data_IF_739697381660
#
_entry.id   IF_739697381660
#
_cell.length_a   1.000
_cell.length_b   1.000
_cell.length_c   1.000
_cell.angle_alpha   90.00
_cell.angle_beta   90.00
_cell.angle_gamma   90.00
#
_symmetry.space_group_name_H-M   'P 1'
#
loop_
_entity.id
_entity.type
_entity.pdbx_description
1 polymer ?
#
# COMPACT_ATOMS: atom_id res chain seq x y z
N UNK A 1 -4.22 -28.42 97.16
CA UNK A 1 -4.25 -26.84 96.77
C UNK A 1 -3.80 -26.29 95.59
N UNK A 2 -3.70 -27.10 94.30
CA UNK A 2 -2.81 -26.26 93.50
C UNK A 2 -3.98 -26.06 92.38
N UNK A 3 -3.57 -25.03 92.07
CA UNK A 3 -4.52 -24.02 90.89
C UNK A 3 -3.40 -24.00 89.40
N UNK A 4 -3.60 -24.65 88.54
CA UNK A 4 -2.45 -24.68 87.64
C UNK A 4 -3.15 -23.28 86.43
N UNK A 5 -2.44 -22.79 86.41
CA UNK A 5 -2.13 -21.72 85.33
C UNK A 5 -1.57 -21.95 84.11
N UNK A 6 -2.58 -22.16 82.86
CA UNK A 6 -2.37 -22.48 81.72
C UNK A 6 -1.68 -21.36 80.91
N UNK A 7 -0.87 -20.91 80.63
CA UNK A 7 -0.46 -19.49 80.16
C UNK A 7 -0.61 -19.62 78.53
N UNK A 8 -1.21 -18.20 77.57
CA UNK A 8 -1.68 -18.29 76.55
C UNK A 8 -0.26 -18.39 75.80
N UNK A 9 0.32 -19.54 74.96
CA UNK A 9 1.07 -19.64 74.08
C UNK A 9 0.54 -20.43 72.56
N UNK A 10 -0.62 -20.00 72.33
CA UNK A 10 -1.05 -20.71 70.98
C UNK A 10 -1.53 -19.70 69.94
N UNK A 11 -1.44 -18.29 70.40
CA UNK A 11 -1.96 -17.26 69.42
C UNK A 11 -1.06 -16.74 68.55
N UNK A 12 0.59 -16.98 68.60
CA UNK A 12 1.32 -16.38 68.05
C UNK A 12 1.65 -16.86 66.37
N UNK A 13 1.93 -18.06 66.89
CA UNK A 13 2.04 -19.12 65.45
C UNK A 13 1.09 -19.03 64.16
N UNK A 14 -0.52 -18.93 64.90
CA UNK A 14 -1.71 -18.69 63.98
C UNK A 14 -1.81 -17.69 63.49
N UNK A 15 -1.44 -16.24 64.08
CA UNK A 15 -1.13 -14.91 63.28
C UNK A 15 0.17 -15.09 62.38
N UNK A 16 0.72 -15.76 62.80
CA UNK A 16 2.51 -15.81 61.92
C UNK A 16 1.74 -16.35 60.49
N UNK A 17 1.00 -17.79 60.78
CA UNK A 17 0.77 -18.39 59.69
C UNK A 17 -0.98 -17.77 58.57
N UNK A 18 -1.34 -17.29 59.28
CA UNK A 18 -2.46 -16.36 58.17
C UNK A 18 -2.24 -14.89 57.91
N UNK A 19 -0.62 -14.42 58.07
CA UNK A 19 -0.07 -13.14 57.46
C UNK A 19 1.07 -14.00 56.28
N UNK A 20 1.35 -15.15 56.62
CA UNK A 20 1.91 -15.31 55.36
C UNK A 20 0.80 -15.63 54.00
N UNK A 21 0.16 -16.53 54.73
CA UNK A 21 -1.14 -17.28 53.48
C UNK A 21 -1.54 -15.40 52.85
N UNK A 22 -1.50 -14.33 53.71
CA UNK A 22 -2.19 -13.41 52.87
C UNK A 22 -0.96 -12.98 51.99
N UNK A 23 0.19 -12.53 52.31
CA UNK A 23 1.51 -12.09 51.27
C UNK A 23 1.15 -13.06 50.27
N UNK A 24 1.04 -14.23 50.60
CA UNK A 24 1.47 -15.65 48.78
C UNK A 24 0.25 -15.05 47.97
N UNK A 25 -0.58 -14.95 48.79
CA UNK A 25 -1.98 -14.70 47.86
C UNK A 25 -1.74 -13.31 47.79
N UNK A 26 -1.42 -12.25 48.03
CA UNK A 26 -0.98 -11.20 47.17
C UNK A 26 -0.05 -11.30 46.03
N UNK A 27 0.78 -11.91 45.96
CA UNK A 27 2.23 -12.22 45.26
C UNK A 27 1.58 -12.82 43.80
N UNK A 28 0.99 -14.10 44.44
CA UNK A 28 0.03 -14.97 43.48
C UNK A 28 -0.76 -13.98 42.74
N UNK A 29 -2.12 -13.00 42.88
CA UNK A 29 -2.42 -11.83 42.65
C UNK A 29 -1.77 -11.09 41.48
N UNK A 30 -0.76 -11.03 42.20
CA UNK A 30 0.17 -9.68 41.41
C UNK A 30 0.90 -10.32 40.05
N UNK A 31 1.19 -11.69 40.45
CA UNK A 31 1.77 -12.41 39.49
C UNK A 31 0.43 -13.19 38.19
N UNK A 32 -0.68 -13.32 38.62
CA UNK A 32 -1.30 -13.10 37.16
C UNK A 32 -2.03 -11.99 36.86
N UNK A 33 -2.13 -11.10 37.39
CA UNK A 33 -2.02 -9.93 36.97
C UNK A 33 -1.19 -9.07 35.84
N UNK A 34 0.22 -9.51 36.34
CA UNK A 34 1.21 -9.63 35.54
C UNK A 34 1.73 -10.44 33.81
N UNK A 35 0.55 -11.19 34.36
CA UNK A 35 0.92 -12.64 33.14
C UNK A 35 -0.11 -12.23 32.08
N UNK A 36 -1.62 -11.42 32.91
CA UNK A 36 -2.67 -10.70 31.62
C UNK A 36 -2.34 -9.22 31.06
N UNK A 37 -1.09 -9.04 31.56
CA UNK A 37 -0.90 -7.65 30.96
C UNK A 37 0.10 -8.02 29.82
N UNK A 38 1.36 -9.23 29.55
CA UNK A 38 1.66 -9.26 28.99
C UNK A 38 1.07 -9.98 27.88
N UNK A 39 -0.44 -10.54 27.62
CA UNK A 39 -0.96 -11.41 26.76
C UNK A 39 -1.27 -10.22 25.81
N UNK A 40 -1.31 -8.84 25.75
CA UNK A 40 -1.96 -7.56 24.94
C UNK A 40 -1.70 -6.80 24.33
N UNK A 41 -0.76 -7.05 23.00
CA UNK A 41 -0.22 -5.80 22.67
C UNK A 41 0.07 -6.30 21.04
N UNK A 42 0.37 -7.63 20.72
CA UNK A 42 0.57 -8.02 19.10
C UNK A 42 -0.57 -7.81 18.25
N UNK A 43 -1.65 -7.19 18.44
CA UNK A 43 -2.66 -7.54 17.00
C UNK A 43 -2.68 -6.05 16.71
N UNK A 44 -2.28 -5.00 17.08
CA UNK A 44 -2.31 -3.63 16.77
C UNK A 44 -1.41 -3.52 15.32
N UNK A 45 0.14 -4.08 15.55
CA UNK A 45 0.65 -4.03 14.34
C UNK A 45 0.64 -4.64 13.31
N UNK A 46 -0.42 -6.54 13.28
CA UNK A 46 -0.41 -6.69 12.11
C UNK A 46 -1.68 -5.89 11.48
N UNK A 47 -2.27 -5.70 11.72
CA UNK A 47 -3.61 -4.84 11.01
C UNK A 47 -2.94 -3.56 10.06
N UNK A 48 -1.73 -3.04 10.70
CA UNK A 48 -1.04 -1.93 9.74
C UNK A 48 -0.38 -2.37 8.46
N UNK A 49 -0.43 -3.74 8.31
CA UNK A 49 0.42 -4.34 7.44
C UNK A 49 -0.55 -4.79 6.06
N UNK A 50 -1.42 -4.79 6.12
CA UNK A 50 -2.32 -5.37 4.99
C UNK A 50 -3.72 -4.49 4.17
N UNK A 51 -3.75 -4.76 2.89
CA UNK A 51 -4.26 -4.05 1.94
C UNK A 51 -5.76 -4.40 1.99
N UNK A 52 -6.56 -3.82 2.05
CA UNK A 52 -8.29 -3.82 2.14
C UNK A 52 -8.64 -3.37 1.05
N UNK A 53 -9.21 -4.01 0.29
CA UNK A 53 -10.25 -3.64 -0.59
C UNK A 53 -12.01 -2.60 0.13
N UNK A 54 -11.26 -1.47 -0.44
CA UNK A 54 -12.88 -0.52 -0.32
C UNK A 54 -13.52 -0.13 -0.99
N UNK A 55 -13.28 -0.54 -2.33
CA UNK A 55 -13.82 -0.36 -3.86
C UNK A 55 -14.26 -1.36 -4.43
N UNK A 56 -14.85 -2.11 -5.17
CA UNK A 56 -15.11 -2.86 -6.48
C UNK A 56 -15.99 -2.37 -7.17
N UNK A 57 -15.54 -2.11 -8.34
CA UNK A 57 -17.40 -2.46 -9.60
C UNK A 57 -16.65 -3.34 -10.95
N UNK A 58 -17.20 -4.05 -11.67
CA UNK A 58 -17.20 -4.87 -12.18
C UNK A 58 -16.80 -6.24 -12.01
N UNK A 59 -15.58 -7.03 -12.97
CA UNK A 59 -14.71 -8.29 -12.76
C UNK A 59 -13.42 -7.67 -12.23
N UNK A 60 -13.48 -8.23 -11.03
CA UNK A 60 -12.03 -7.81 -10.25
C UNK A 60 -11.60 -9.47 -9.25
N UNK A 61 -10.74 -10.26 -9.47
CA UNK A 61 -10.08 -10.91 -8.68
C UNK A 61 -8.93 -11.27 -8.34
N UNK A 62 -8.62 -12.02 -7.32
CA UNK A 62 -7.54 -11.85 -6.85
C UNK A 62 -6.56 -13.51 -7.13
N UNK A 63 -5.47 -13.60 -8.04
CA UNK A 63 -4.92 -14.77 -7.68
C UNK A 63 -3.91 -14.71 -6.32
N UNK A 64 -4.41 -16.09 -5.20
CA UNK A 64 -3.47 -16.15 -4.44
C UNK A 64 -3.16 -17.84 -4.25
N UNK A 65 -1.54 -17.87 -4.33
CA UNK A 65 -1.36 -19.22 -5.28
C UNK A 65 -1.97 -19.61 -6.48
N UNK A 66 -2.62 -20.69 -6.60
CA UNK A 66 -3.53 -22.05 -7.65
C UNK A 66 -4.56 -21.41 -7.25
N UNK A 67 -5.05 -20.46 -6.58
CA UNK A 67 -6.24 -19.67 -6.22
C UNK A 67 -6.60 -18.55 -6.82
N UNK A 68 -7.86 -18.51 -7.87
CA UNK A 68 -8.27 -17.15 -8.16
C UNK A 68 -10.11 -17.10 -7.36
N UNK A 69 -9.73 -16.17 -6.57
CA UNK A 69 -10.49 -15.71 -5.58
C UNK A 69 -11.58 -14.33 -6.45
N UNK A 70 -12.86 -14.80 -6.52
CA UNK A 70 -13.18 -13.08 -7.05
C UNK A 70 -13.32 -11.85 -5.57
N UNK A 71 -13.16 -11.02 -5.95
CA UNK A 71 -13.10 -10.12 -4.89
C UNK A 71 -14.54 -9.17 -4.70
N UNK A 72 -14.32 -9.31 -3.15
CA UNK A 72 -15.38 -8.02 -2.72
C UNK A 72 -14.95 -6.81 -1.75
N UNK A 73 -15.84 -6.51 -1.68
CA UNK A 73 -15.68 -5.12 -0.31
C UNK A 73 -15.34 -5.82 0.56
N UNK A 74 -14.43 -5.17 1.66
CA UNK A 74 -13.67 -5.41 2.77
C UNK A 74 -12.43 -6.74 2.43
N UNK A 75 -12.50 -7.23 1.58
CA UNK A 75 -11.77 -8.33 1.15
C UNK A 75 -10.31 -7.96 1.35
N UNK A 76 -9.30 -8.65 2.36
CA UNK A 76 -8.07 -8.54 2.99
C UNK A 76 -7.21 -9.56 2.00
N UNK A 77 -6.15 -8.17 1.54
CA UNK A 77 -5.04 -8.56 0.58
C UNK A 77 -3.74 -9.54 1.49
N UNK A 78 -3.46 -10.75 1.16
CA UNK A 78 -2.54 -11.20 1.95
C UNK A 78 -1.06 -10.89 0.83
N UNK A 79 0.22 -10.96 1.71
CA UNK A 79 1.53 -10.65 0.92
C UNK A 79 1.30 -11.89 -0.68
N UNK A 80 1.96 -11.59 -1.23
CA UNK A 80 1.93 -12.02 -2.69
C UNK A 80 0.83 -12.07 -4.11
N UNK A 81 -0.22 -11.61 -3.29
CA UNK A 81 -1.49 -11.64 -3.77
C UNK A 81 -1.92 -11.00 -5.22
N UNK A 82 -2.07 -11.30 -5.89
CA UNK A 82 -2.29 -10.64 -7.23
C UNK A 82 -3.69 -10.06 -7.84
N UNK A 83 -4.02 -9.04 -8.03
CA UNK A 83 -4.90 -8.54 -8.13
C UNK A 83 -5.25 -8.31 -9.24
N UNK A 84 -6.13 -8.63 -10.25
CA UNK A 84 -6.91 -8.72 -11.57
C UNK A 84 -7.83 -8.04 -11.73
N UNK A 85 -8.09 -6.98 -12.33
CA UNK A 85 -9.48 -6.36 -13.11
C UNK A 85 -9.30 -6.47 -14.79
N UNK A 86 -10.66 -6.85 -15.14
CA UNK A 86 -11.35 -6.86 -16.67
C UNK A 86 -11.71 -5.93 -17.17
N UNK A 87 -12.18 -5.98 -18.49
CA UNK A 87 -12.66 -4.66 -18.74
C UNK A 87 -13.90 -4.08 -17.85
N UNK A 88 -14.04 -2.67 -17.90
CA UNK A 88 -14.27 -1.54 -17.21
C UNK A 88 -14.43 -1.97 -15.72
N UNK A 89 -13.91 -2.49 -15.44
CA UNK A 89 -13.15 -2.73 -13.92
C UNK A 89 -12.27 -2.32 -13.12
N UNK A 90 -12.59 -1.88 -11.74
CA UNK A 90 -11.78 -0.97 -11.03
C UNK A 90 -11.90 -1.66 -9.17
N UNK A 91 -10.93 -1.74 -8.89
CA UNK A 91 -10.54 -1.71 -7.53
C UNK A 91 -9.77 -0.77 -6.80
N UNK A 92 -9.84 -0.32 -5.88
CA UNK A 92 -9.76 0.72 -4.72
C UNK A 92 -8.86 -0.27 -3.21
N UNK A 93 -7.50 -0.38 -3.20
CA UNK A 93 -7.09 -1.01 -2.05
C UNK A 93 -6.62 0.29 -1.12
N UNK A 94 -6.75 0.19 0.17
CA UNK A 94 -6.29 0.91 1.18
C UNK A 94 -5.08 0.02 2.16
N UNK A 95 -4.01 0.56 2.37
CA UNK A 95 -3.17 -0.05 3.48
C UNK A 95 -3.10 0.91 4.64
N UNK A 96 -2.81 0.55 5.58
CA UNK A 96 -2.00 1.20 6.58
C UNK A 96 -2.81 2.57 7.27
N UNK A 97 -4.23 2.68 7.70
CA UNK A 97 -4.71 3.37 8.40
C UNK A 97 -5.63 4.36 6.79
N UNK A 98 -5.38 3.99 5.50
CA UNK A 98 -5.33 5.27 4.56
C UNK A 98 -4.13 6.14 4.14
N UNK A 99 -3.25 5.36 4.81
CA UNK A 99 -1.68 5.84 4.44
C UNK A 99 -1.38 5.72 3.06
N UNK A 100 -1.50 4.70 2.47
CA UNK A 100 -1.39 4.65 1.06
C UNK A 100 -2.87 3.98 0.39
N UNK A 101 -2.85 4.15 -0.33
CA UNK A 101 -4.46 4.23 -1.75
C UNK A 101 -3.93 3.70 -3.10
N UNK A 102 -4.49 2.62 -3.74
CA UNK A 102 -4.12 1.83 -5.10
C UNK A 102 -5.21 1.63 -5.51
N UNK A 103 -5.46 3.10 -6.39
CA UNK A 103 -6.54 2.25 -7.61
C UNK A 103 -5.80 1.28 -8.33
N UNK A 104 -6.70 0.27 -8.67
CA UNK A 104 -6.04 -0.49 -9.80
C UNK A 104 -7.44 -0.26 -10.85
N UNK A 105 -6.95 0.04 -11.81
CA UNK A 105 -7.91 0.63 -12.89
C UNK A 105 -8.20 -0.81 -14.14
N UNK A 106 -9.50 -0.63 -15.22
CA UNK A 106 -9.44 -1.52 -16.09
C UNK A 106 -8.28 -2.56 -16.58
N UNK A 107 -8.29 -3.74 -16.80
CA UNK A 107 -7.29 -4.39 -17.68
C UNK A 107 -6.19 -4.40 -17.10
N UNK A 108 -6.04 -4.53 -15.41
CA UNK A 108 -4.70 -4.59 -14.89
C UNK A 108 -4.28 -5.77 -14.33
N UNK A 109 -2.96 -5.64 -13.84
CA UNK A 109 -2.29 -6.84 -13.36
C UNK A 109 -1.49 -6.15 -12.39
N UNK A 110 -1.85 -6.40 -10.77
CA UNK A 110 -1.05 -5.65 -9.85
C UNK A 110 -0.31 -6.41 -8.99
N UNK A 111 0.25 -6.36 -8.65
CA UNK A 111 0.44 -7.81 -7.32
C UNK A 111 1.59 -6.84 -6.21
N UNK A 112 0.88 -7.34 -4.81
CA UNK A 112 1.08 -6.43 -3.30
C UNK A 112 2.28 -7.38 -2.76
N UNK A 113 3.23 -6.72 -2.61
CA UNK A 113 4.45 -7.73 -1.65
C UNK A 113 4.79 -6.88 -0.53
N UNK A 114 5.25 -7.05 0.76
CA UNK A 114 5.60 -6.30 1.46
C UNK A 114 7.03 -7.15 2.26
N UNK A 115 8.27 -6.48 2.45
CA UNK A 115 9.20 -7.02 2.66
C UNK A 115 9.66 -5.92 3.71
N UNK A 116 9.78 -6.31 5.17
CA UNK A 116 10.07 -5.31 6.67
C UNK A 116 9.10 -4.43 6.62
N UNK A 117 10.12 -3.16 6.29
CA UNK A 117 9.01 -2.48 6.22
C UNK A 117 8.88 -1.52 4.77
N UNK A 118 8.91 -2.40 4.05
CA UNK A 118 9.02 -1.61 2.29
C UNK A 118 7.83 -2.25 2.02
N UNK A 119 6.86 -1.70 1.63
CA UNK A 119 6.15 -1.69 0.34
C UNK A 119 5.95 -2.10 -1.32
N UNK A 120 6.40 -3.14 -1.50
CA UNK A 120 6.83 -3.39 -2.79
C UNK A 120 5.50 -3.84 -3.16
N UNK A 121 4.83 -2.55 -4.52
CA UNK A 121 3.84 -3.16 -5.55
C UNK A 121 4.19 -3.23 -7.03
N UNK A 122 4.23 -4.35 -7.81
CA UNK A 122 4.49 -4.91 -9.25
C UNK A 122 2.99 -4.56 -10.07
N UNK A 123 3.29 -3.75 -10.95
CA UNK A 123 2.19 -3.60 -11.83
C UNK A 123 2.84 -4.09 -13.15
N UNK A 124 2.46 -5.48 -13.83
CA UNK A 124 2.60 -6.00 -14.92
C UNK A 124 1.94 -5.48 -16.00
N UNK A 125 0.86 -4.85 -16.24
CA UNK A 125 0.31 -4.65 -17.14
C UNK A 125 -0.87 -3.42 -16.48
N UNK A 126 -1.27 -2.70 -17.60
CA UNK A 126 -2.65 -1.86 -17.44
C UNK A 126 -2.07 -0.16 -16.88
N UNK A 127 -3.21 -0.06 -15.78
CA UNK A 127 -3.08 1.19 -15.44
C UNK A 127 -3.42 1.42 -13.95
N UNK A 128 -2.51 1.83 -13.01
CA UNK A 128 -3.15 2.48 -11.57
C UNK A 128 -2.84 3.96 -11.54
N UNK A 129 -3.82 4.26 -10.36
CA UNK A 129 -2.95 5.49 -9.29
C UNK A 129 -2.85 5.48 -8.21
N UNK A 130 -1.81 5.81 -7.98
CA UNK A 130 -1.54 5.41 -6.61
C UNK A 130 -1.33 7.06 -5.76
N UNK A 131 -1.42 6.79 -4.38
CA UNK A 131 -1.25 8.08 -3.09
C UNK A 131 -0.50 7.36 -2.22
N UNK A 132 0.12 8.44 -1.66
CA UNK A 132 0.72 8.31 -0.24
C UNK A 132 0.62 9.12 0.61
N UNK A 133 0.15 9.46 1.60
CA UNK A 133 -0.02 10.84 2.52
C UNK A 133 0.88 10.77 3.73
N UNK A 134 0.99 10.14 4.40
CA UNK A 134 1.82 9.73 5.24
C UNK A 134 2.26 8.09 5.50
N UNK A 135 3.62 8.02 5.50
CA UNK A 135 4.67 7.31 5.75
C UNK A 135 5.19 7.27 7.27
N UNK A 136 5.39 6.59 7.98
CA UNK A 136 6.17 6.68 9.08
C UNK A 136 7.19 6.30 8.60
N UNK A 137 8.18 6.64 10.04
CA UNK A 137 9.77 7.33 9.51
C UNK A 137 10.21 5.44 9.59
N UNK A 138 10.81 5.72 8.23
CA UNK A 138 11.42 4.65 8.03
C UNK A 138 10.85 2.91 7.30
N UNK A 139 9.71 3.67 6.84
CA UNK A 139 8.51 3.13 5.57
C UNK A 139 8.95 3.28 4.56
N UNK A 140 9.11 2.76 3.23
CA UNK A 140 9.07 2.92 2.01
C UNK A 140 7.85 2.02 1.28
N UNK A 141 7.58 2.75 -0.22
CA UNK A 141 6.85 2.59 -1.13
C UNK A 141 7.58 2.39 -2.03
N UNK A 142 7.39 1.38 -3.03
CA UNK A 142 7.88 1.44 -4.68
C UNK A 142 7.09 0.28 -5.12
N UNK A 143 7.12 1.03 -6.31
CA UNK A 143 6.04 0.57 -7.81
C UNK A 143 7.57 0.07 -8.74
N UNK A 144 7.22 -1.10 -8.80
CA UNK A 144 8.05 -2.25 -9.89
C UNK A 144 7.13 -2.28 -11.38
N UNK A 145 7.76 -1.91 -12.44
CA UNK A 145 6.56 -1.74 -13.64
C UNK A 145 7.80 -3.09 -14.27
N UNK A 146 7.52 -3.59 -15.95
CA UNK A 146 8.72 -4.34 -17.12
C UNK A 146 9.94 -2.92 -17.29
N UNK A 147 9.55 -1.53 -16.81
CA UNK A 147 10.79 -0.71 -17.35
C UNK A 147 11.18 0.08 -16.40
N UNK A 148 10.53 0.23 -15.35
CA UNK A 148 10.93 1.12 -14.13
C UNK A 148 10.41 0.64 -12.95
N UNK A 149 11.47 1.74 -12.03
CA UNK A 149 10.85 1.21 -10.44
C UNK A 149 11.09 2.77 -10.22
N UNK A 150 9.81 2.81 -9.16
CA UNK A 150 9.46 4.12 -8.93
C UNK A 150 9.39 4.33 -7.37
N UNK A 151 9.95 4.85 -7.02
CA UNK A 151 10.56 5.07 -5.33
C UNK A 151 9.21 6.47 -4.95
N UNK A 152 8.58 6.12 -3.72
CA UNK A 152 7.36 7.29 -3.90
C UNK A 152 7.55 7.62 -2.24
N UNK A 153 7.62 8.82 -2.14
CA UNK A 153 7.28 9.17 -0.54
C UNK A 153 6.75 10.65 -0.83
N UNK A 154 5.40 10.15 0.27
CA UNK A 154 4.06 11.42 0.04
C UNK A 154 3.62 12.27 -1.36
N UNK A 155 3.47 11.22 -2.39
CA UNK A 155 3.43 11.22 -3.28
C UNK A 155 1.81 11.21 -4.06
N UNK A 156 1.18 11.36 -5.15
CA UNK A 156 0.46 11.14 -5.93
C UNK A 156 0.41 10.71 -7.40
N UNK A 157 0.49 9.76 -7.83
CA UNK A 157 1.18 10.07 -9.22
C UNK A 157 -0.22 8.38 -9.94
N UNK A 158 0.33 8.33 -11.33
CA UNK A 158 -0.77 7.80 -12.13
C UNK A 158 0.36 7.32 -13.17
N UNK A 159 0.15 5.39 -12.99
CA UNK A 159 1.29 5.09 -13.82
C UNK A 159 0.72 3.71 -14.93
N UNK A 160 0.67 4.16 -16.27
CA UNK A 160 0.46 3.03 -17.01
C UNK A 160 1.19 2.15 -17.86
N UNK A 161 0.89 0.77 -18.04
CA UNK A 161 2.01 -0.30 -18.75
C UNK A 161 1.03 -0.67 -19.40
N UNK A 162 1.55 -0.28 -20.90
CA UNK A 162 0.66 -0.15 -22.24
C UNK A 162 2.36 -0.63 -23.13
N UNK A 163 1.96 -2.22 -24.03
CA UNK A 163 2.83 -2.63 -24.85
C UNK A 163 4.16 -2.81 -24.35
N UNK A 164 5.18 -2.71 -24.15
CA UNK A 164 6.76 -2.15 -24.02
C UNK A 164 6.55 -0.73 -23.47
N UNK A 165 6.34 -0.19 -22.69
CA UNK A 165 5.98 1.18 -22.28
C UNK A 165 5.52 1.02 -20.67
N UNK A 166 6.44 2.08 -19.59
CA UNK A 166 5.88 2.33 -18.79
C UNK A 166 5.57 3.78 -19.12
N UNK A 167 4.60 4.29 -18.55
CA UNK A 167 4.41 5.76 -18.42
C UNK A 167 3.35 6.19 -16.93
N UNK A 168 4.45 6.94 -16.62
CA UNK A 168 4.71 7.47 -14.81
C UNK A 168 4.19 9.11 -15.31
N UNK A 169 2.89 9.53 -15.02
CA UNK A 169 2.47 10.92 -14.36
C UNK A 169 2.54 11.16 -13.16
N UNK A 170 3.09 12.24 -13.00
CA UNK A 170 3.66 12.90 -11.79
C UNK A 170 2.35 13.81 -10.83
N UNK A 171 1.64 13.55 -10.31
CA UNK A 171 0.65 14.32 -10.11
C UNK A 171 0.67 15.71 -8.87
N UNK A 172 1.32 15.02 -7.66
CA UNK A 172 1.94 15.57 -6.73
C UNK A 172 3.10 14.99 -5.56
N UNK A 173 3.64 15.63 -4.73
CA UNK A 173 5.13 15.49 -4.35
C UNK A 173 6.29 15.08 -5.21
N UNK A 174 7.15 14.02 -4.80
CA UNK A 174 8.07 13.40 -5.65
C UNK A 174 8.15 12.06 -5.75
N UNK A 175 8.57 12.01 -7.32
CA UNK A 175 9.06 10.20 -7.57
C UNK A 175 10.37 10.35 -8.30
N UNK A 176 10.97 9.40 -7.55
CA UNK A 176 12.32 8.86 -8.19
C UNK A 176 12.27 7.89 -9.00
N UNK A 177 12.55 8.09 -10.35
CA UNK A 177 12.27 7.03 -11.28
C UNK A 177 13.85 6.52 -11.31
N UNK A 178 13.72 5.20 -11.73
CA UNK A 178 15.56 4.44 -11.97
C UNK A 178 14.68 3.32 -13.37
N UNK A 179 15.41 3.67 -14.30
CA UNK A 179 15.14 2.92 -15.69
C UNK A 179 15.89 1.59 -15.19
N UNK A 180 15.14 0.24 -15.41
CA UNK A 180 15.73 -0.89 -14.93
C UNK A 180 16.33 -1.57 -15.72
N UNK A 181 17.04 -1.01 -17.38
CA UNK A 181 17.73 -1.39 -18.07
C UNK A 181 19.00 -0.79 -17.93
N UNK A 182 18.94 0.43 -17.86
CA UNK A 182 20.37 0.93 -17.78
C UNK A 182 20.66 1.76 -16.32
N UNK A 183 19.51 1.39 -15.28
CA UNK A 183 19.76 2.03 -14.17
C UNK A 183 20.02 4.05 -13.82
N UNK A 184 19.62 4.32 -14.80
CA UNK A 184 19.41 5.77 -14.78
C UNK A 184 18.71 6.06 -14.30
N UNK A 185 18.76 7.08 -12.94
CA UNK A 185 17.93 7.43 -11.94
C UNK A 185 17.58 9.18 -12.32
N UNK A 186 16.11 9.57 -12.49
CA UNK A 186 15.47 10.80 -11.84
C UNK A 186 14.75 11.04 -11.52
N UNK A 187 15.17 11.94 -10.76
CA UNK A 187 13.67 12.79 -9.86
C UNK A 187 12.45 13.30 -10.56
N UNK A 188 11.23 13.00 -10.87
CA UNK A 188 10.07 13.81 -11.74
C UNK A 188 9.61 14.42 -10.02
N UNK A 189 9.29 15.58 -10.45
CA UNK A 189 9.29 16.97 -9.27
C UNK A 189 8.07 18.22 -10.55
N UNK A 190 8.32 17.29 -11.71
CA UNK A 190 7.25 19.00 -12.10
C UNK A 190 6.51 18.16 -13.10
N UNK A 191 5.96 19.21 -13.81
CA UNK A 191 4.34 18.93 -14.79
C UNK A 191 4.94 18.10 -16.14
N UNK A 192 5.32 16.83 -16.07
CA UNK A 192 5.21 16.13 -17.17
C UNK A 192 5.22 14.35 -17.11
N UNK A 193 5.08 13.90 -18.06
CA UNK A 193 4.72 12.40 -18.18
C UNK A 193 5.99 11.59 -18.47
N UNK A 194 6.57 10.83 -17.59
CA UNK A 194 7.52 10.32 -17.70
C UNK A 194 6.96 8.87 -19.01
N UNK A 195 8.27 8.47 -19.88
CA UNK A 195 7.61 7.21 -20.43
C UNK A 195 8.92 6.77 -20.67
N UNK A 196 8.92 5.23 -20.65
CA UNK A 196 10.36 4.73 -20.82
C UNK A 196 9.52 3.57 -21.71
N UNK A 197 10.69 3.17 -22.77
CA UNK A 197 10.66 1.48 -23.15
C UNK A 197 12.12 1.74 -23.48
N UNK A 198 13.00 0.19 -23.21
CA UNK A 198 14.13 -0.19 -22.89
C UNK A 198 14.75 0.85 -22.25
N UNK A 199 16.16 1.01 -22.58
CA UNK A 199 16.79 2.09 -21.63
C UNK A 199 16.82 3.55 -21.77
N UNK A 200 15.57 3.69 -22.82
CA UNK A 200 14.98 5.18 -23.07
C UNK A 200 14.30 5.59 -22.38
N UNK A 201 14.45 6.48 -22.00
CA UNK A 201 12.94 7.47 -20.88
C UNK A 201 13.01 8.90 -22.03
N UNK A 202 11.68 9.08 -22.28
CA UNK A 202 11.63 10.82 -22.68
C UNK A 202 10.60 11.58 -21.64
N UNK A 203 10.31 12.26 -21.50
CA UNK A 203 9.05 13.35 -20.94
C UNK A 203 8.56 13.76 -22.02
N UNK A 204 6.67 13.72 -22.12
CA UNK A 204 5.91 14.40 -22.63
C UNK A 204 5.44 15.85 -21.63
N UNK A 205 5.92 16.63 -22.19
CA UNK A 205 5.28 18.37 -21.67
C UNK A 205 3.51 19.13 -22.01
N UNK A 206 3.31 19.62 -21.02
CA UNK A 206 2.22 20.27 -21.11
C UNK A 206 2.16 20.90 -22.68
N UNK A 207 2.78 21.08 -23.30
CA UNK A 207 3.02 21.83 -24.21
C UNK A 207 3.43 21.17 -25.65
N UNK A 208 3.53 19.38 -25.68
CA UNK A 208 3.70 18.70 -26.68
C UNK A 208 2.43 18.09 -26.57
N UNK A 209 1.38 18.19 -25.29
CA UNK A 209 0.45 17.35 -24.90
C UNK A 209 -0.94 18.65 -25.69
N UNK A 210 -0.55 19.75 -25.96
CA UNK A 210 -1.41 20.47 -26.41
C UNK A 210 -1.46 21.03 -27.89
N UNK A 211 -0.23 20.59 -28.44
CA UNK A 211 -0.21 20.31 -29.75
C UNK A 211 -0.83 19.42 -30.52
N UNK A 212 -1.21 18.67 -29.46
CA UNK A 212 -1.99 17.49 -30.76
C UNK A 212 -3.32 17.43 -29.84
N UNK A 213 -3.78 18.94 -29.19
CA UNK A 213 -5.20 18.89 -28.20
C UNK A 213 -5.57 18.15 -27.42
N UNK A 214 -4.70 17.26 -26.40
CA UNK A 214 -4.68 16.67 -25.20
C UNK A 214 -4.73 17.37 -24.48
N UNK A 215 -6.10 17.91 -23.23
CA UNK A 215 -5.52 19.37 -22.37
C UNK A 215 -4.78 18.64 -21.02
N UNK A 216 -4.05 19.10 -20.72
CA UNK A 216 -3.29 19.21 -19.38
C UNK A 216 -4.03 19.57 -18.08
N UNK A 217 -3.60 18.72 -16.95
CA UNK A 217 -3.84 18.82 -15.75
C UNK A 217 -5.45 18.30 -15.51
N UNK A 218 -5.78 17.14 -16.07
CA UNK A 218 -6.80 16.11 -16.19
C UNK A 218 -6.37 15.04 -14.90
N UNK A 219 -6.94 14.31 -14.40
CA UNK A 219 -7.12 13.14 -13.71
C UNK A 219 -6.65 12.18 -14.25
N UNK A 220 -5.83 11.13 -14.44
CA UNK A 220 -5.55 9.63 -15.29
C UNK A 220 -5.99 8.50 -14.73
N UNK A 221 -6.74 8.77 -13.38
CA UNK A 221 -7.69 7.99 -12.35
C UNK A 221 -8.80 7.69 -12.97
N UNK A 222 -9.38 9.12 -13.76
CA UNK A 222 -10.56 9.17 -14.40
C UNK A 222 -10.88 8.41 -15.83
N UNK A 223 -10.10 7.83 -16.22
CA UNK A 223 -10.35 6.74 -17.40
C UNK A 223 -11.33 5.65 -17.21
N UNK A 224 -11.69 5.61 -16.09
CA UNK A 224 -12.76 4.85 -15.31
C UNK A 224 -13.99 5.72 -14.09
N UNK A 225 -15.04 4.79 -13.88
CA UNK A 225 -16.03 5.42 -12.89
C UNK A 225 -14.39 4.95 -11.27
N UNK A 226 -14.15 5.92 -10.97
CA UNK A 226 -13.34 5.61 -10.23
C UNK A 226 -13.31 6.45 -8.98
N UNK A 227 -14.17 6.04 -7.34
CA UNK A 227 -14.17 7.10 -6.22
C UNK A 227 -12.74 7.99 -6.25
N UNK A 228 -11.63 8.04 -6.98
CA UNK A 228 -10.87 8.49 -6.78
C UNK A 228 -10.53 9.95 -8.31
N UNK A 229 -11.45 9.87 -9.34
CA UNK A 229 -11.90 10.28 -10.41
C UNK A 229 -12.15 11.97 -9.77
N UNK A 230 -11.70 12.73 -10.92
CA UNK A 230 -11.89 13.75 -10.80
C UNK A 230 -12.58 14.83 -11.89
N UNK A 231 -12.73 15.72 -12.19
CA UNK A 231 -13.81 16.67 -12.94
C UNK A 231 -13.62 16.38 -14.43
N UNK A 232 -12.34 16.12 -14.78
CA UNK A 232 -12.01 16.18 -15.94
C UNK A 232 -11.50 14.79 -16.71
N UNK A 233 -11.86 14.00 -16.77
CA UNK A 233 -11.33 12.69 -17.03
C UNK A 233 -10.83 12.95 -18.41
N UNK A 234 -9.51 12.36 -18.99
CA UNK A 234 -9.02 11.85 -19.89
C UNK A 234 -9.92 11.10 -20.99
N UNK A 235 -10.54 11.30 -22.16
CA UNK A 235 -10.81 10.45 -22.77
C UNK A 235 -10.00 8.85 -23.42
N UNK A 236 -10.38 8.27 -23.76
CA UNK A 236 -9.85 7.03 -24.20
C UNK A 236 -9.29 7.59 -25.66
N UNK A 237 -9.91 8.58 -26.66
CA UNK A 237 -9.28 9.34 -27.52
C UNK A 237 -7.68 9.55 -27.01
N UNK A 238 -7.78 10.37 -26.65
CA UNK A 238 -7.37 11.25 -25.62
C UNK A 238 -5.79 10.89 -25.38
N UNK A 239 -5.98 9.61 -24.39
CA UNK A 239 -5.14 8.73 -23.75
C UNK A 239 -4.13 7.61 -25.18
N UNK A 240 -5.20 7.52 -26.21
CA UNK A 240 -4.78 6.55 -27.31
C UNK A 240 -3.58 8.09 -28.05
N UNK A 241 -4.25 8.84 -27.90
CA UNK A 241 -2.90 10.09 -29.08
C UNK A 241 -1.99 10.55 -27.87
N UNK A 242 -1.82 10.18 -26.57
CA UNK A 242 -1.08 10.33 -25.64
C UNK A 242 0.02 9.12 -25.86
N UNK A 243 -0.53 7.93 -26.37
CA UNK A 243 1.31 6.85 -26.12
C UNK A 243 1.31 6.90 -28.01
N UNK A 244 0.65 7.69 -28.83
CA UNK A 244 0.93 7.75 -30.23
C UNK A 244 2.11 8.77 -30.16
N UNK A 245 1.98 10.01 -29.20
CA UNK A 245 2.90 10.46 -29.47
C UNK A 245 4.27 10.48 -28.62
N UNK A 246 3.56 9.71 -27.69
CA UNK A 246 5.11 9.02 -26.90
C UNK A 246 5.75 7.88 -27.72
N UNK A 247 5.29 6.88 -28.39
CA UNK A 247 5.70 6.40 -29.01
C UNK A 247 6.88 7.11 -30.58
N UNK A 248 6.27 7.90 -30.96
CA UNK A 248 6.95 8.52 -32.03
C UNK A 248 8.01 9.37 -31.35
N UNK A 249 8.17 10.33 -30.63
CA UNK A 249 9.26 10.50 -29.63
C UNK A 249 10.00 9.99 -29.13
N UNK A 250 9.67 8.10 -28.90
CA UNK A 250 10.96 7.32 -28.36
C UNK A 250 11.76 6.82 -29.58
N UNK A 251 10.43 7.05 -30.65
CA UNK A 251 11.45 6.60 -32.05
C UNK A 251 12.18 7.24 -33.12
N UNK A 252 12.39 8.72 -32.13
CA UNK A 252 12.82 9.78 -32.70
C UNK A 252 13.83 10.22 -32.03
N UNK A 253 13.97 9.63 -31.04
CA UNK A 253 15.05 9.42 -29.94
C UNK A 253 16.31 8.97 -30.06
N UNK A 254 17.46 9.27 -30.38
CA UNK A 254 18.38 8.70 -30.42
C UNK A 254 19.00 7.52 -29.43
#
# INVERSE_FOLDING_TARGET
>A
MESNLLGPATNIGFARMILTMKKMLRILLILNFALFLSLGCDKAKSDRKRGIVTFVSGNVSIERGDQKIKVGLHQELQNGDVVETEDKSTAVITFGENSILVEVQSNSKFRFTEKENEKLFIQEKGSTWLSTSKLLKGEGVSLHTPTVTAGVRGTSFYTGVVEDMTMICHCEGHVELENNENHAKKTNDSDYLAVTRGSKTIYLTPADLHKENVPYGHDHSELSDSPLGRKNPMSLKEFQTVIALAKKKLDSTP
#
